data_IF_618762728103
#
_entry.id   IF_618762728103
#
_cell.length_a   1.000
_cell.length_b   1.000
_cell.length_c   1.000
_cell.angle_alpha   90.00
_cell.angle_beta   90.00
_cell.angle_gamma   90.00
#
_symmetry.space_group_name_H-M   'P 1'
#
loop_
_entity.id
_entity.type
_entity.pdbx_description
1 polymer ?
#
# COMPACT_ATOMS: atom_id res chain seq x y z
N UNK A 1 1.07 13.53 -15.87
CA UNK A 1 2.11 12.24 -16.51
C UNK A 1 1.53 11.56 -15.80
N UNK A 2 1.86 9.66 -16.44
CA UNK A 2 0.49 9.02 -15.39
C UNK A 2 2.16 7.95 -15.09
N UNK A 3 2.10 7.38 -13.77
CA UNK A 3 2.83 6.80 -12.95
C UNK A 3 2.17 5.56 -12.47
N UNK A 4 2.85 3.98 -12.81
CA UNK A 4 2.25 2.67 -12.53
C UNK A 4 2.99 2.44 -11.65
N UNK A 5 2.46 2.42 -10.59
CA UNK A 5 3.11 1.85 -9.16
C UNK A 5 3.61 0.04 -8.94
N UNK A 6 4.37 -0.45 -8.69
CA UNK A 6 4.78 -1.60 -8.76
C UNK A 6 4.88 -2.12 -6.99
N UNK A 7 4.77 -3.23 -6.90
CA UNK A 7 4.12 -4.44 -6.23
C UNK A 7 5.32 -3.92 -4.92
N UNK A 8 7.01 -3.52 -5.21
CA UNK A 8 8.05 -3.36 -4.40
C UNK A 8 7.10 -1.82 -3.71
N UNK A 9 6.88 -0.86 -4.01
CA UNK A 9 6.51 0.17 -3.60
C UNK A 9 5.29 -0.42 -2.22
N UNK A 10 4.51 -1.39 -2.23
CA UNK A 10 3.75 -1.55 -1.34
C UNK A 10 3.96 -2.34 -0.27
N UNK A 11 5.36 -3.07 -0.73
CA UNK A 11 5.54 -4.56 -0.07
C UNK A 11 6.99 -3.57 0.85
N UNK A 12 7.47 -2.05 0.72
CA UNK A 12 7.94 -1.70 1.47
C UNK A 12 7.01 -0.70 2.67
N UNK A 13 5.59 -0.24 2.42
CA UNK A 13 4.77 -0.17 3.13
C UNK A 13 4.24 -0.93 4.60
N UNK A 14 4.40 -2.89 3.82
CA UNK A 14 3.54 -3.65 4.17
C UNK A 14 4.54 -4.30 5.29
N UNK A 15 5.45 -4.27 5.14
CA UNK A 15 7.25 -4.85 5.48
C UNK A 15 7.60 -4.23 6.31
N UNK A 16 7.53 -2.78 6.89
CA UNK A 16 8.12 -1.76 7.12
C UNK A 16 9.49 -1.97 6.72
N UNK A 17 9.96 -2.21 5.65
CA UNK A 17 11.41 -1.90 5.09
C UNK A 17 11.50 -0.15 4.63
N UNK A 18 13.04 -0.33 5.62
CA UNK A 18 13.61 1.34 5.28
C UNK A 18 13.23 2.46 4.11
N UNK A 19 12.23 2.55 3.00
CA UNK A 19 12.34 3.72 2.52
C UNK A 19 10.91 4.25 2.35
N UNK A 20 10.02 3.97 3.42
CA UNK A 20 8.58 4.32 3.65
C UNK A 20 8.29 6.12 3.92
N UNK A 21 9.45 6.75 4.14
CA UNK A 21 9.74 8.06 3.83
C UNK A 21 9.37 8.91 2.78
N UNK A 22 10.29 8.34 1.86
CA UNK A 22 10.20 8.55 0.30
C UNK A 22 9.55 8.18 -0.52
N UNK A 23 8.73 7.44 0.02
CA UNK A 23 7.47 6.63 -0.37
C UNK A 23 6.04 7.82 -0.40
N UNK A 24 5.89 7.73 0.94
CA UNK A 24 5.31 8.66 1.64
C UNK A 24 5.42 10.15 0.86
N UNK A 25 6.38 10.78 0.87
CA UNK A 25 6.59 12.00 -0.01
C UNK A 25 5.95 11.90 -1.33
N UNK A 26 6.36 11.05 -1.79
CA UNK A 26 5.93 11.06 -3.39
C UNK A 26 4.11 10.45 -3.52
N UNK A 27 3.99 9.99 -2.38
CA UNK A 27 2.37 9.60 -2.56
C UNK A 27 1.49 11.00 -1.90
N UNK A 28 1.96 11.93 -1.43
CA UNK A 28 1.76 13.13 -1.21
C UNK A 28 1.39 13.92 -1.89
N UNK A 29 2.91 14.24 -2.62
CA UNK A 29 2.63 15.17 -4.34
C UNK A 29 1.81 14.58 -5.60
N UNK A 30 2.09 13.72 -5.53
CA UNK A 30 1.43 12.68 -6.97
C UNK A 30 0.38 13.13 -6.70
N UNK A 31 -0.75 13.65 -8.05
CA UNK A 31 -2.16 13.24 -8.59
C UNK A 31 -2.53 12.17 -8.16
N UNK A 32 -3.70 11.34 -7.35
CA UNK A 32 -4.22 10.01 -7.10
C UNK A 32 -4.88 10.14 -9.25
N UNK A 33 -5.50 10.41 -9.40
CA UNK A 33 -5.62 10.23 -11.23
C UNK A 33 -4.61 9.80 -12.00
N UNK A 34 -3.41 10.03 -11.55
CA UNK A 34 -2.46 9.54 -12.39
C UNK A 34 -1.55 7.95 -11.85
N UNK A 35 -1.70 8.06 -10.61
CA UNK A 35 -1.89 6.72 -9.89
C UNK A 35 -2.44 5.58 -10.67
N UNK A 36 -1.46 4.38 -11.18
CA UNK A 36 -2.30 3.09 -11.48
C UNK A 36 -1.69 1.77 -10.76
N UNK A 37 -2.45 0.88 -10.91
CA UNK A 37 -1.79 -0.47 -10.05
C UNK A 37 -2.04 -1.89 -11.26
N UNK A 38 -1.48 -2.71 -11.58
CA UNK A 38 -1.81 -3.77 -12.65
C UNK A 38 -2.82 -4.66 -11.79
N UNK A 39 -3.39 -5.36 -11.95
CA UNK A 39 -4.41 -6.21 -11.18
C UNK A 39 -3.77 -7.79 -11.25
N UNK A 40 -2.33 -7.50 -11.66
CA UNK A 40 -1.45 -8.45 -11.39
C UNK A 40 -0.54 -8.04 -10.11
N UNK A 41 -0.14 -6.91 -10.07
CA UNK A 41 0.35 -6.45 -8.71
C UNK A 41 -0.89 -6.14 -7.78
N UNK A 42 -2.56 -6.16 -7.86
CA UNK A 42 -3.31 -6.20 -7.01
C UNK A 42 -3.62 -7.96 -6.45
N UNK A 43 -3.75 -8.45 -7.60
CA UNK A 43 -3.76 -10.13 -7.13
C UNK A 43 -2.39 -10.74 -6.00
N UNK A 44 -1.14 -9.99 -6.28
CA UNK A 44 0.00 -10.40 -5.36
C UNK A 44 0.04 -10.06 -4.37
N UNK A 45 -0.37 -8.83 -4.17
CA UNK A 45 -0.66 -7.94 -2.97
C UNK A 45 -1.55 -9.04 -1.95
N UNK A 46 -2.64 -9.14 -2.54
CA UNK A 46 -3.78 -9.93 -2.02
C UNK A 46 -3.33 -11.12 -1.30
N UNK A 47 -2.05 -12.46 -2.42
CA UNK A 47 -2.09 -13.29 -1.94
C UNK A 47 -0.77 -13.17 -0.72
N UNK A 48 0.03 -12.31 -0.67
CA UNK A 48 0.82 -11.89 0.24
C UNK A 48 0.13 -11.59 1.68
N UNK A 49 -1.02 -10.44 1.74
CA UNK A 49 -1.59 -10.63 3.04
C UNK A 49 -2.33 -11.50 3.55
N UNK A 50 -2.79 -12.15 2.45
CA UNK A 50 -3.55 -13.98 3.01
C UNK A 50 -2.46 -14.81 3.42
N UNK A 51 -0.97 -15.06 3.03
CA UNK A 51 -0.27 -15.89 3.68
C UNK A 51 0.69 -15.50 4.74
N UNK A 52 0.13 -13.85 4.92
CA UNK A 52 0.99 -13.42 6.02
C UNK A 52 -0.47 -13.77 7.59
N UNK A 53 -1.49 -13.88 7.23
CA UNK A 53 -2.58 -14.33 8.06
C UNK A 53 -3.15 -12.43 8.35
N UNK A 54 -2.71 -11.79 7.35
CA UNK A 54 -3.39 -10.07 7.46
C UNK A 54 -4.84 -9.79 6.72
N UNK A 55 -5.61 -10.83 6.38
CA UNK A 55 -6.71 -10.38 5.42
C UNK A 55 -7.47 -9.03 5.63
N UNK A 56 -7.71 -8.52 6.80
CA UNK A 56 -8.23 -7.27 7.48
C UNK A 56 -7.37 -6.00 6.90
N UNK A 57 -6.18 -6.37 7.18
CA UNK A 57 -5.00 -5.41 6.56
C UNK A 57 -5.22 -4.93 5.16
N UNK A 58 -5.40 -6.18 4.25
CA UNK A 58 -5.53 -6.04 2.73
C UNK A 58 -7.33 -5.53 2.71
N UNK A 59 -7.74 -5.54 3.08
CA UNK A 59 -9.44 -5.06 3.21
C UNK A 59 -9.43 -3.53 3.41
N UNK A 60 -8.51 -2.70 4.54
CA UNK A 60 -7.85 -1.79 5.04
C UNK A 60 -7.20 -1.16 3.63
N UNK A 61 -6.10 -1.89 3.03
CA UNK A 61 -5.50 -1.31 1.98
C UNK A 61 -6.13 -1.24 0.35
N UNK A 62 -6.89 -1.73 -0.01
CA UNK A 62 -7.99 -1.25 -0.88
C UNK A 62 -9.01 -0.74 -0.13
N UNK A 63 -10.17 -0.53 0.93
CA UNK A 63 -10.90 0.72 1.07
C UNK A 63 -10.36 1.87 1.32
N UNK A 64 -8.82 1.82 1.92
CA UNK A 64 -8.82 3.43 3.12
C UNK A 64 -7.59 4.02 2.50
N UNK A 65 -6.55 3.15 2.20
CA UNK A 65 -5.03 4.07 2.76
C UNK A 65 -4.22 4.03 0.67
N UNK A 66 -4.29 3.51 0.31
CA UNK A 66 -3.61 3.72 -1.34
C UNK A 66 -4.15 3.98 -2.54
N UNK A 67 -5.00 2.79 -2.61
CA UNK A 67 -5.93 2.66 -3.84
C UNK A 67 -6.97 3.57 -3.91
N UNK A 68 -8.22 4.15 -2.81
CA UNK A 68 -9.20 5.09 -2.86
C UNK A 68 -8.42 6.26 -2.53
N UNK A 69 -7.63 6.70 -1.70
CA UNK A 69 -7.25 8.15 -1.13
C UNK A 69 -5.49 8.44 -1.32
N UNK A 70 -4.66 7.73 -2.06
CA UNK A 70 -3.16 8.19 -2.50
C UNK A 70 -2.51 8.34 -0.87
N UNK A 71 -2.71 8.02 0.36
CA UNK A 71 -2.44 8.63 1.72
C UNK A 71 -1.68 7.43 2.05
N UNK A 72 -0.57 6.97 2.35
CA UNK A 72 0.45 6.61 2.99
C UNK A 72 0.40 6.02 4.77
N UNK A 73 -0.86 5.87 5.58
CA UNK A 73 -1.26 6.58 6.95
C UNK A 73 -0.55 4.74 7.78
N UNK A 74 0.48 5.87 8.37
CA UNK A 74 1.28 4.20 9.29
C UNK A 74 0.36 4.08 10.97
N UNK A 75 -0.61 3.12 10.57
CA UNK A 75 -0.85 2.97 11.63
C UNK A 75 -0.03 1.71 12.68
N UNK A 76 0.23 1.99 13.93
CA UNK A 76 0.66 1.09 15.02
C UNK A 76 -0.39 -0.13 15.30
N UNK A 77 -0.04 -0.99 14.66
CA UNK A 77 -0.37 -2.23 14.86
C UNK A 77 -0.45 -2.43 16.52
N UNK A 78 -2.01 -2.36 17.15
CA UNK A 78 -2.10 -2.11 18.62
C UNK A 78 -1.94 -3.78 18.45
N UNK A 79 -1.13 -4.02 19.75
CA UNK A 79 -1.21 -5.28 20.06
C UNK A 79 -2.15 -5.83 21.03
N UNK A 80 -3.17 -6.10 20.69
CA UNK A 80 -4.30 -6.83 21.23
C UNK A 80 -3.86 -7.92 22.04
N UNK A 81 -3.45 -7.32 24.03
CA UNK A 81 -3.02 -8.55 24.56
C UNK A 81 -3.87 -9.44 24.76
#
# INVERSE_FOLDING_TARGET
MMYLLDTNIFLGYILRRSRVEEDKAFFKRADLSSLHVTDFALHTLGVIYLRERKPKEFQKFIDGDILASGDLREKKMEKKR
#
